data_IF_593567363769
#
_entry.id   IF_593567363769
#
_cell.length_a   1.000
_cell.length_b   1.000
_cell.length_c   1.000
_cell.angle_alpha   90.00
_cell.angle_beta   90.00
_cell.angle_gamma   90.00
#
_symmetry.space_group_name_H-M   'P 1'
#
loop_
_entity.id
_entity.type
_entity.pdbx_description
1 polymer ?
#
# COMPACT_ATOMS: atom_id res chain seq x y z
N UNK A 1 3.83 -18.35 21.91
CA UNK A 1 3.55 -16.82 21.37
C UNK A 1 3.56 -16.92 20.03
N UNK A 2 2.15 -17.47 19.40
CA UNK A 2 1.89 -17.44 18.15
C UNK A 2 2.36 -15.78 16.74
N UNK A 3 2.49 -15.90 15.95
CA UNK A 3 2.58 -15.09 14.79
C UNK A 3 1.48 -15.71 14.35
N UNK A 4 0.26 -14.72 14.17
CA UNK A 4 -0.62 -14.74 13.49
C UNK A 4 -0.50 -14.23 11.97
N UNK A 5 -0.08 -15.14 11.03
CA UNK A 5 -0.61 -15.12 9.65
C UNK A 5 -1.69 -13.70 9.17
N UNK A 6 -1.66 -12.66 9.01
CA UNK A 6 -2.49 -12.04 8.64
C UNK A 6 -1.50 -11.57 7.19
N UNK A 7 -2.61 -12.23 6.31
CA UNK A 7 -3.15 -11.91 4.75
C UNK A 7 -4.03 -10.97 4.73
N UNK A 8 -4.06 -10.05 4.02
CA UNK A 8 -5.67 -9.05 3.85
C UNK A 8 -6.50 -10.31 3.19
N UNK A 9 -7.58 -10.29 3.92
CA UNK A 9 -8.46 -10.89 3.84
C UNK A 9 -9.64 -9.98 3.33
N UNK A 10 -10.25 -10.36 2.04
CA UNK A 10 -11.53 -9.80 1.36
C UNK A 10 -10.76 -8.44 0.43
N UNK A 11 -10.65 -9.09 -0.83
CA UNK A 11 -11.37 -7.72 -1.45
C UNK A 11 -12.70 -8.31 -2.02
N UNK A 12 -13.56 -7.24 -1.99
CA UNK A 12 -14.99 -7.07 -1.69
C UNK A 12 -15.62 -7.23 -2.73
N UNK A 13 -16.65 -7.80 -2.84
CA UNK A 13 -17.56 -7.99 -4.09
C UNK A 13 -17.70 -6.71 -5.10
N UNK A 14 -17.76 -6.23 -5.89
CA UNK A 14 -18.11 -5.22 -7.30
C UNK A 14 -18.82 -4.49 -6.31
N UNK A 15 -18.47 -3.28 -5.94
CA UNK A 15 -19.54 -2.30 -5.40
C UNK A 15 -19.19 -1.47 -3.94
N UNK A 16 -18.26 -2.26 -3.08
CA UNK A 16 -18.13 -2.29 -1.62
C UNK A 16 -16.65 -1.14 -1.74
N UNK A 17 -16.89 -0.08 -1.42
CA UNK A 17 -15.66 0.84 -1.14
C UNK A 17 -15.30 0.30 0.61
N UNK A 18 -13.58 0.06 0.78
CA UNK A 18 -13.17 0.21 1.70
C UNK A 18 -12.17 0.99 2.01
N UNK A 19 -12.08 1.37 3.08
CA UNK A 19 -11.23 2.57 3.85
C UNK A 19 -10.09 2.28 4.59
N UNK A 20 -8.65 2.26 3.78
CA UNK A 20 -7.23 1.60 4.55
C UNK A 20 -6.70 2.44 5.04
N UNK A 21 -6.69 2.82 6.28
CA UNK A 21 -5.84 3.45 7.82
C UNK A 21 -4.44 3.35 7.55
N UNK A 22 -3.93 4.46 7.52
CA UNK A 22 -2.25 3.79 7.57
C UNK A 22 -1.41 5.15 8.10
N UNK A 23 -2.12 6.03 8.86
CA UNK A 23 -1.26 7.34 9.68
C UNK A 23 -2.38 8.05 10.20
N UNK A 24 -2.45 8.37 11.82
CA UNK A 24 -3.28 9.01 12.57
C UNK A 24 -2.36 10.32 12.73
N UNK A 25 -3.44 11.52 12.62
CA UNK A 25 -2.52 12.83 12.11
C UNK A 25 -3.19 13.95 13.75
N UNK A 26 -4.30 13.27 14.12
CA UNK A 26 -4.98 14.22 14.63
C UNK A 26 -5.81 13.14 15.53
N UNK A 27 -6.34 13.47 16.99
CA UNK A 27 -7.23 12.43 17.67
C UNK A 27 -7.76 13.24 18.25
N UNK A 28 -9.41 13.31 18.71
CA UNK A 28 -9.84 14.02 19.94
C UNK A 28 -9.37 15.35 20.03
N UNK A 29 -9.29 16.36 18.78
CA UNK A 29 -9.35 17.49 18.78
C UNK A 29 -7.63 17.98 18.73
N UNK A 30 -6.58 16.71 19.31
CA UNK A 30 -5.07 17.07 19.58
C UNK A 30 -4.16 16.50 18.06
N UNK A 31 -3.35 17.51 17.97
CA UNK A 31 -2.94 17.49 16.42
C UNK A 31 -1.40 16.47 16.80
N UNK A 32 -1.30 15.81 16.32
CA UNK A 32 -0.28 14.13 16.49
C UNK A 32 1.25 14.44 15.46
N UNK A 33 1.03 15.73 14.30
CA UNK A 33 1.79 15.85 13.49
C UNK A 33 3.25 16.29 13.98
N UNK A 34 3.64 16.55 14.92
CA UNK A 34 4.92 16.45 15.44
C UNK A 34 5.32 15.22 16.56
N UNK A 35 4.78 14.33 16.29
CA UNK A 35 4.97 12.98 17.25
C UNK A 35 5.65 12.40 16.05
N UNK A 36 6.38 11.37 16.59
CA UNK A 36 7.05 9.89 15.93
C UNK A 36 5.75 9.07 15.13
N UNK A 37 6.42 8.96 14.14
CA UNK A 37 5.44 7.80 13.46
C UNK A 37 5.29 6.31 13.91
N UNK A 38 5.89 5.98 15.04
CA UNK A 38 6.14 4.83 15.84
C UNK A 38 4.46 5.25 16.85
N UNK A 39 4.78 6.62 17.75
CA UNK A 39 3.82 6.77 18.54
C UNK A 39 2.57 6.78 17.63
N UNK A 40 2.17 7.62 16.73
CA UNK A 40 1.22 7.50 15.83
C UNK A 40 0.62 6.43 15.37
N UNK A 41 1.45 5.82 14.99
CA UNK A 41 0.85 4.27 14.46
C UNK A 41 0.04 3.02 15.77
N UNK A 42 1.18 3.17 16.92
CA UNK A 42 0.61 3.20 18.09
C UNK A 42 -0.86 3.19 18.93
N UNK A 43 -1.23 4.39 18.74
CA UNK A 43 -2.31 5.35 18.86
C UNK A 43 -3.67 4.58 17.64
N UNK A 44 -3.11 5.04 16.53
CA UNK A 44 -4.13 4.38 15.69
C UNK A 44 -4.57 2.82 15.22
N UNK A 45 -3.46 2.19 16.12
CA UNK A 45 -4.11 0.42 16.47
C UNK A 45 -4.90 0.64 17.90
N UNK A 46 -4.65 1.31 18.33
CA UNK A 46 -5.59 1.41 20.02
C UNK A 46 -6.82 2.05 19.71
N UNK A 47 -6.59 2.90 18.64
CA UNK A 47 -8.41 3.62 18.12
C UNK A 47 -9.33 2.11 17.79
N UNK A 48 -8.15 1.55 16.68
CA UNK A 48 -8.98 0.35 15.91
C UNK A 48 -9.21 -0.80 16.81
N UNK A 49 -8.71 -0.86 17.71
CA UNK A 49 -9.15 -2.03 19.27
C UNK A 49 -10.40 -1.31 19.68
N UNK A 50 -9.77 0.03 20.52
CA UNK A 50 -10.93 0.12 21.28
C UNK A 50 -12.12 0.87 20.33
N UNK A 51 -12.10 1.01 19.46
CA UNK A 51 -13.42 1.77 18.63
C UNK A 51 -13.73 0.29 18.30
N UNK A 52 -13.30 -1.05 18.07
CA UNK A 52 -13.79 -2.08 17.51
C UNK A 52 -13.55 -2.30 15.50
N UNK A 53 -13.24 -1.12 15.26
CA UNK A 53 -13.50 -0.99 14.09
C UNK A 53 -13.10 -1.98 12.64
N UNK A 54 -14.00 -2.23 12.05
CA UNK A 54 -13.91 -3.34 11.36
C UNK A 54 -14.65 -2.30 10.23
N UNK A 55 -15.25 -3.28 9.21
CA UNK A 55 -15.55 -3.05 7.33
C UNK A 55 -16.41 -1.85 7.94
N UNK A 56 -16.68 -0.65 6.98
CA UNK A 56 -15.43 -0.95 5.68
C UNK A 56 -14.13 -0.31 6.15
N UNK A 57 -13.50 -0.70 7.28
CA UNK A 57 -12.61 -0.13 7.91
C UNK A 57 -11.65 -1.08 7.66
N UNK A 58 -10.27 -0.83 7.22
CA UNK A 58 -9.33 -1.53 7.05
C UNK A 58 -8.06 -0.87 7.84
N UNK A 59 -7.19 -1.27 9.00
CA UNK A 59 -5.81 -1.25 9.10
C UNK A 59 -5.02 -1.67 8.40
N UNK A 60 -4.11 -0.66 7.51
CA UNK A 60 -3.06 -0.82 6.75
C UNK A 60 -1.97 -1.53 7.74
N UNK A 61 -0.96 -3.02 6.76
CA UNK A 61 -0.37 -3.84 7.57
C UNK A 61 0.44 -2.96 7.45
N UNK A 62 1.71 -3.19 8.75
CA UNK A 62 2.76 -2.73 8.82
C UNK A 62 3.81 -3.78 9.59
N UNK A 63 5.02 -3.61 8.87
CA UNK A 63 6.14 -4.49 9.48
C UNK A 63 7.39 -3.56 9.40
N UNK A 64 8.19 -4.09 10.45
CA UNK A 64 9.54 -3.41 11.10
C UNK A 64 10.77 -4.22 10.51
N UNK A 65 10.05 -5.79 10.05
CA UNK A 65 11.06 -6.86 9.88
C UNK A 65 10.99 -6.70 8.39
N UNK A 66 12.56 -6.84 7.90
CA UNK A 66 13.13 -6.74 6.33
C UNK A 66 12.31 -8.08 5.78
N UNK A 67 12.62 -9.05 6.79
CA UNK A 67 12.31 -10.34 5.88
C UNK A 67 10.68 -10.67 5.15
N UNK A 68 10.05 -10.11 6.29
CA UNK A 68 8.41 -9.93 6.04
C UNK A 68 8.08 -8.76 5.00
N UNK A 69 8.90 -7.74 4.56
CA UNK A 69 8.66 -6.74 4.20
C UNK A 69 8.85 -7.33 2.51
N UNK A 70 10.23 -7.97 2.43
CA UNK A 70 10.93 -8.69 1.08
C UNK A 70 9.32 -10.03 0.75
N UNK A 71 8.92 -10.43 1.72
CA UNK A 71 7.74 -11.16 1.38
C UNK A 71 6.57 -10.63 0.62
N UNK A 72 6.03 -9.47 1.36
CA UNK A 72 5.12 -9.03 0.80
C UNK A 72 5.21 -8.30 -0.61
N UNK A 73 6.42 -7.29 -0.79
CA UNK A 73 7.19 -7.01 -2.66
C UNK A 73 6.63 -8.23 -3.40
N UNK A 74 7.17 -9.18 -2.77
CA UNK A 74 7.15 -11.07 -3.76
C UNK A 74 5.80 -10.74 -4.06
N UNK A 75 4.94 -11.78 -2.78
CA UNK A 75 3.52 -11.94 -2.79
C UNK A 75 2.66 -11.14 -3.64
N UNK A 76 2.61 -10.12 -2.81
CA UNK A 76 1.47 -8.93 -3.26
C UNK A 76 1.31 -7.85 -3.83
N UNK A 77 2.18 -7.84 -4.77
CA UNK A 77 2.55 -7.13 -6.33
C UNK A 77 2.35 -8.32 -7.15
N UNK A 78 1.57 -9.90 -7.13
CA UNK A 78 1.30 -10.36 -7.75
C UNK A 78 -0.40 -9.73 -8.13
N UNK A 79 -0.85 -9.51 -7.16
CA UNK A 79 -2.67 -9.43 -6.82
C UNK A 79 -2.97 -8.10 -7.30
N UNK A 80 -4.10 -8.02 -7.93
CA UNK A 80 -4.62 -6.76 -8.89
C UNK A 80 -4.76 -5.82 -7.95
N UNK A 81 -3.79 -4.51 -8.00
CA UNK A 81 -4.38 -3.19 -7.36
C UNK A 81 -3.65 -3.30 -6.35
N UNK A 82 -2.40 -3.96 -5.78
CA UNK A 82 -1.20 -3.51 -4.88
C UNK A 82 0.07 -3.52 -5.22
N UNK A 83 0.51 -2.11 -5.09
CA UNK A 83 1.53 -1.49 -6.36
C UNK A 83 2.89 -2.08 -6.17
N UNK A 84 2.53 -2.12 -4.50
CA UNK A 84 3.98 -1.94 -3.93
C UNK A 84 4.17 -1.73 -2.38
N UNK A 85 5.28 -1.22 -1.95
CA UNK A 85 5.11 -0.68 -0.16
C UNK A 85 6.04 0.67 0.19
N UNK A 86 5.42 1.14 1.21
CA UNK A 86 5.81 2.60 1.46
C UNK A 86 6.18 2.25 2.64
N UNK A 87 8.10 3.15 2.48
CA UNK A 87 8.90 2.75 3.92
C UNK A 87 8.85 4.21 4.64
N UNK A 88 8.42 4.29 5.83
CA UNK A 88 8.36 5.44 7.06
C UNK A 88 9.85 5.13 8.17
N UNK A 89 10.40 6.25 8.15
CA UNK A 89 11.37 6.00 9.40
C UNK A 89 10.27 6.16 10.34
N UNK A 90 10.49 5.09 11.77
CA UNK A 90 10.03 5.36 12.94
C UNK A 90 10.32 6.36 13.53
N UNK A 91 10.92 7.37 13.42
CA UNK A 91 11.23 8.34 14.31
C UNK A 91 10.59 9.46 13.64
N UNK A 92 10.36 9.49 12.44
CA UNK A 92 9.59 10.84 11.50
C UNK A 92 8.83 11.31 12.02
N UNK A 93 8.39 12.46 11.78
CA UNK A 93 7.57 13.56 12.17
C UNK A 93 6.38 13.40 10.88
N UNK A 94 5.38 13.63 10.85
CA UNK A 94 4.53 14.22 9.79
C UNK A 94 4.71 15.88 9.34
N UNK A 95 5.46 15.53 8.10
CA UNK A 95 6.22 16.81 7.01
C UNK A 95 4.81 16.74 6.32
N UNK A 96 3.80 17.65 6.16
CA UNK A 96 3.15 18.32 5.23
C UNK A 96 4.02 18.32 4.17
N UNK A 97 3.39 18.14 3.22
CA UNK A 97 4.12 18.61 1.57
C UNK A 97 5.19 18.38 1.32
N UNK A 98 6.21 17.33 2.27
CA UNK A 98 7.32 17.21 2.22
C UNK A 98 7.90 15.80 1.53
N UNK A 99 8.69 15.24 0.69
CA UNK A 99 8.76 13.85 0.69
C UNK A 99 9.65 13.57 1.57
N UNK A 100 8.88 12.70 2.70
CA UNK A 100 9.56 12.26 3.73
C UNK A 100 9.55 10.90 3.57
N UNK A 101 9.19 10.30 2.70
CA UNK A 101 8.92 8.28 2.70
C UNK A 101 8.82 8.23 1.08
N UNK A 102 9.64 6.57 1.20
CA UNK A 102 10.14 5.98 0.26
C UNK A 102 8.88 4.64 -0.20
N UNK A 103 8.96 5.21 -1.97
CA UNK A 103 7.87 4.48 -2.27
C UNK A 103 8.71 3.54 -2.71
N UNK A 104 8.65 1.84 -2.82
CA UNK A 104 8.85 0.55 -3.47
C UNK A 104 8.07 0.08 -4.09
N UNK A 105 7.85 0.05 -5.45
CA UNK A 105 7.29 -0.80 -6.31
C UNK A 105 7.71 -1.50 -7.43
N UNK A 106 7.35 -2.58 -7.81
CA UNK A 106 7.56 -3.52 -8.66
C UNK A 106 7.41 -3.20 -10.39
N UNK A 107 8.33 -3.21 -10.55
CA UNK A 107 7.96 -2.72 -12.44
C UNK A 107 7.83 -3.81 -13.08
N UNK A 108 6.87 -4.44 -13.85
CA UNK A 108 6.83 -5.14 -14.59
C UNK A 108 7.09 -4.67 -15.95
N UNK A 109 7.44 -5.24 -16.63
CA UNK A 109 8.07 -5.28 -18.17
C UNK A 109 7.37 -6.01 -19.13
N UNK A 110 6.82 -5.63 -20.22
CA UNK A 110 6.31 -6.43 -21.38
C UNK A 110 6.68 -6.24 -22.77
N UNK A 111 7.10 -7.04 -23.44
CA UNK A 111 7.58 -6.47 -24.81
C UNK A 111 6.03 -6.55 -25.53
N UNK A 112 6.02 -5.28 -26.24
CA UNK A 112 4.60 -4.99 -27.08
C UNK A 112 5.09 -5.23 -28.71
N UNK A 113 3.89 -5.76 -29.43
CA UNK A 113 4.53 -4.97 -30.83
C UNK A 113 3.73 -4.27 -31.14
N UNK A 114 4.47 -3.25 -32.13
CA UNK A 114 3.94 -1.95 -32.67
C UNK A 114 3.77 -1.64 -34.30
N UNK A 115 3.22 -1.37 -34.62
CA UNK A 115 2.70 -0.86 -35.62
C UNK A 115 3.45 0.18 -36.60
N UNK A 116 3.60 0.51 -38.00
CA UNK A 116 4.61 0.89 -39.08
C UNK A 116 4.92 2.43 -37.81
N UNK A 117 5.85 2.78 -38.10
CA UNK A 117 6.36 4.56 -37.29
C UNK A 117 6.36 5.31 -37.96
N UNK A 118 5.97 5.18 -39.12
CA UNK A 118 5.92 6.17 -40.37
C UNK A 118 4.60 7.19 -40.25
N UNK A 119 4.50 7.71 -39.25
CA UNK A 119 3.37 9.08 -38.55
C UNK A 119 1.85 8.31 -38.33
N UNK A 120 2.07 7.37 -37.11
CA UNK A 120 0.84 6.82 -36.70
C UNK A 120 0.34 8.06 -35.55
N UNK A 121 -0.88 8.19 -36.42
CA UNK A 121 -2.31 8.91 -35.52
C UNK A 121 -2.72 8.38 -34.41
N UNK A 122 -2.20 7.08 -34.24
CA UNK A 122 -2.62 5.86 -33.04
C UNK A 122 -1.54 5.04 -32.82
N UNK A 123 -1.01 4.52 -31.77
CA UNK A 123 -0.59 3.52 -31.55
C UNK A 123 -1.20 2.26 -30.72
N UNK A 124 -1.35 1.49 -31.31
CA UNK A 124 -1.60 0.34 -31.26
C UNK A 124 -0.76 -1.23 -30.46
N UNK A 125 -0.62 -1.16 -29.16
CA UNK A 125 -0.18 -2.17 -28.60
C UNK A 125 -0.63 -3.37 -28.13
N UNK A 126 -0.09 -3.92 -28.99
CA UNK A 126 -0.22 -5.46 -29.01
C UNK A 126 0.40 -6.35 -27.80
N UNK A 127 0.38 -7.51 -26.95
CA UNK A 127 1.17 -7.92 -25.93
C UNK A 127 1.45 -9.81 -26.85
N UNK A 128 2.46 -9.72 -27.20
CA UNK A 128 2.69 -11.19 -27.85
C UNK A 128 2.62 -12.29 -26.32
N UNK A 129 1.87 -13.51 -26.60
CA UNK A 129 1.70 -14.41 -25.90
C UNK A 129 1.78 -15.84 -26.88
N UNK A 130 2.65 -16.89 -25.70
CA UNK A 130 2.62 -17.91 -26.70
C UNK A 130 1.51 -18.90 -27.55
N UNK A 131 0.43 -17.78 -27.37
CA UNK A 131 -0.67 -18.48 -27.91
C UNK A 131 -1.12 -17.43 -29.38
N UNK A 132 -0.10 -16.79 -29.38
CA UNK A 132 -0.41 -15.68 -30.79
C UNK A 132 -1.02 -14.27 -30.43
#
# INVERSE_FOLDING_TARGET
>A
MDHSSGGLPGLASAGQLSTVGADLLQLDGQELLARRYVERRAQLEGLFAERALTAPWTLCPMTTDLAKARGWLESWTGVSGVKGLVIKPLTSRYLGRCRGWTKIRRRGTTESITGTLTRPLLLGLGRHDAAG
#
